data_IF_417569621796
#
_entry.id   IF_417569621796
#
_cell.length_a   1.000
_cell.length_b   1.000
_cell.length_c   1.000
_cell.angle_alpha   90.00
_cell.angle_beta   90.00
_cell.angle_gamma   90.00
#
_symmetry.space_group_name_H-M   'P 1'
#
loop_
_entity.id
_entity.type
_entity.pdbx_description
1 polymer ?
#
# COMPACT_ATOMS: atom_id res chain seq x y z
N UNK A 1 0.98 4.63 14.10
CA UNK A 1 1.79 4.16 15.57
C UNK A 1 3.14 5.21 15.97
N UNK A 2 3.99 4.82 15.24
CA UNK A 2 4.85 5.44 15.35
C UNK A 2 5.53 6.97 15.43
N UNK A 3 4.83 7.69 14.55
CA UNK A 3 4.82 9.13 14.72
C UNK A 3 4.20 9.64 15.99
N UNK A 4 2.74 9.01 16.00
CA UNK A 4 1.82 9.21 17.47
C UNK A 4 2.55 9.30 18.42
N UNK A 5 3.64 8.24 18.38
CA UNK A 5 4.35 7.53 19.87
C UNK A 5 5.43 8.44 19.86
N UNK A 6 5.83 9.35 18.86
CA UNK A 6 7.38 9.62 18.87
C UNK A 6 8.66 8.71 18.94
N UNK A 7 8.14 7.94 18.16
CA UNK A 7 9.13 6.64 17.90
C UNK A 7 9.87 6.77 16.24
N UNK A 8 10.92 6.35 16.47
CA UNK A 8 11.66 5.98 15.02
C UNK A 8 10.66 4.41 13.98
N UNK A 9 10.65 4.88 12.97
CA UNK A 9 9.34 3.63 12.28
C UNK A 9 11.00 2.86 11.51
N UNK A 10 10.50 1.51 11.77
CA UNK A 10 11.56 0.67 10.99
C UNK A 10 10.65 -1.01 9.95
N UNK A 11 11.22 -1.17 9.40
CA UNK A 11 10.90 -2.20 8.77
C UNK A 11 11.47 -3.06 9.27
N UNK A 12 11.25 -4.29 8.49
CA UNK A 12 12.40 -5.60 9.00
C UNK A 12 11.67 -6.73 8.33
N UNK A 13 12.39 -6.94 6.83
CA UNK A 13 12.03 -7.78 5.75
C UNK A 13 12.23 -9.70 6.08
N UNK A 14 11.60 -10.62 7.20
CA UNK A 14 11.57 -11.71 7.57
C UNK A 14 11.58 -12.90 6.79
N UNK A 15 10.82 -12.69 5.65
CA UNK A 15 10.46 -13.91 4.73
C UNK A 15 10.13 -13.02 3.45
N UNK A 16 10.56 -13.78 2.12
CA UNK A 16 10.66 -13.76 1.00
C UNK A 16 9.77 -12.56 -0.25
N UNK A 17 9.66 -11.49 0.64
CA UNK A 17 8.48 -10.13 0.31
C UNK A 17 9.93 -9.27 0.00
N UNK A 18 10.67 -9.45 -1.23
CA UNK A 18 11.57 -8.52 -1.27
C UNK A 18 11.22 -7.14 -2.04
N UNK A 19 10.17 -6.83 -1.48
CA UNK A 19 9.77 -6.00 -2.15
C UNK A 19 10.90 -4.46 -2.03
N UNK A 20 12.32 -4.40 -1.14
CA UNK A 20 13.52 -4.22 -1.80
C UNK A 20 14.45 -4.18 -2.70
N UNK A 21 13.60 -5.26 -3.61
CA UNK A 21 14.51 -5.59 -5.13
C UNK A 21 13.63 -4.14 -5.83
N UNK A 22 12.64 -3.65 -5.32
CA UNK A 22 12.18 -2.80 -5.94
C UNK A 22 11.87 -1.31 -5.69
N UNK A 23 11.80 -1.12 -4.32
CA UNK A 23 11.59 0.31 -3.08
C UNK A 23 12.57 0.19 -2.04
N UNK A 24 12.77 1.22 -2.13
CA UNK A 24 14.25 1.99 -1.44
C UNK A 24 13.25 3.16 -0.50
N UNK A 25 14.62 3.62 0.64
CA UNK A 25 14.13 4.78 1.26
C UNK A 25 14.30 5.57 0.84
N UNK A 26 13.26 6.63 1.01
CA UNK A 26 12.65 7.99 0.16
C UNK A 26 13.26 9.25 1.62
N UNK A 27 12.38 9.77 1.86
CA UNK A 27 12.51 11.00 2.50
C UNK A 27 12.68 10.38 4.48
N UNK A 28 12.30 8.98 4.50
CA UNK A 28 12.44 8.76 5.95
C UNK A 28 13.00 7.09 5.25
N UNK A 29 14.25 7.33 6.35
CA UNK A 29 15.34 5.96 6.51
C UNK A 29 14.47 4.90 7.28
N UNK A 30 13.83 3.66 7.07
CA UNK A 30 12.99 2.84 7.57
C UNK A 30 14.33 1.55 7.58
N UNK A 31 15.37 1.72 7.08
CA UNK A 31 16.17 0.67 7.53
C UNK A 31 16.62 0.67 8.60
N UNK A 32 16.64 -0.46 9.67
CA UNK A 32 17.24 -0.80 10.53
C UNK A 32 18.50 -1.96 10.70
N UNK A 33 19.64 -1.44 11.30
CA UNK A 33 20.53 -2.72 11.52
C UNK A 33 20.07 -4.08 12.68
N UNK A 34 19.84 -4.75 12.81
CA UNK A 34 19.84 -5.87 13.31
C UNK A 34 20.04 -5.77 14.95
N UNK A 35 21.69 -5.30 14.99
CA UNK A 35 22.78 -5.21 15.97
C UNK A 35 21.83 -3.74 17.03
N UNK A 36 21.14 -2.68 16.31
CA UNK A 36 21.00 -1.97 17.03
C UNK A 36 19.49 -2.24 17.80
N UNK A 37 19.34 -3.36 17.47
CA UNK A 37 18.01 -3.86 18.43
C UNK A 37 18.27 -4.92 19.33
N UNK A 38 19.54 -5.32 19.28
CA UNK A 38 20.35 -6.51 20.35
C UNK A 38 20.33 -6.10 21.79
N UNK A 39 19.77 -6.56 22.99
CA UNK A 39 19.39 -6.51 24.26
C UNK A 39 18.35 -5.57 24.88
N UNK A 40 17.46 -4.65 23.85
CA UNK A 40 16.22 -3.90 23.62
C UNK A 40 15.04 -4.33 24.03
N UNK A 41 14.59 -4.29 25.23
CA UNK A 41 13.14 -4.58 25.58
C UNK A 41 12.01 -4.77 24.21
N UNK A 42 11.54 -5.66 24.25
CA UNK A 42 10.77 -5.69 23.21
C UNK A 42 9.33 -6.78 23.15
N UNK A 43 8.47 -5.97 22.39
CA UNK A 43 7.23 -6.69 22.36
C UNK A 43 6.53 -7.01 21.25
N UNK A 44 5.89 -8.25 20.43
CA UNK A 44 5.58 -8.32 19.36
C UNK A 44 3.72 -8.42 19.47
N UNK A 45 3.29 -7.32 18.85
CA UNK A 45 2.12 -7.11 18.31
C UNK A 45 1.51 -7.78 17.52
N UNK A 46 1.30 -8.96 17.50
CA UNK A 46 0.46 -9.21 15.81
C UNK A 46 -1.05 -9.23 15.95
N UNK A 47 -1.49 -8.73 14.47
CA UNK A 47 -2.75 -7.97 14.31
C UNK A 47 -3.53 -8.79 12.71
N UNK A 48 -2.55 -9.34 12.63
CA UNK A 48 -3.39 -10.10 11.21
C UNK A 48 -4.92 -10.72 11.67
N UNK A 49 -5.62 -9.79 10.70
CA UNK A 49 -7.25 -10.71 10.55
C UNK A 49 -7.81 -9.74 12.33
N UNK A 50 -6.68 -8.85 13.05
CA UNK A 50 -7.83 -8.10 14.04
C UNK A 50 -8.20 -6.68 13.93
N UNK A 51 -9.80 -7.37 13.59
CA UNK A 51 -10.50 -6.02 13.55
C UNK A 51 -10.75 -5.04 14.66
N UNK A 52 -10.56 -5.68 15.91
CA UNK A 52 -10.89 -5.64 17.17
C UNK A 52 -10.10 -4.46 17.21
N UNK A 53 -8.76 -4.58 17.24
CA UNK A 53 -7.51 -3.61 17.61
C UNK A 53 -7.95 -2.24 16.52
N UNK A 54 -8.49 -2.06 15.70
CA UNK A 54 -9.28 -0.47 14.87
C UNK A 54 -10.05 0.31 15.91
N UNK A 55 -11.09 -0.57 16.73
CA UNK A 55 -11.84 0.35 17.71
C UNK A 55 -10.63 0.74 18.77
N UNK A 56 -10.15 -0.11 19.40
CA UNK A 56 -9.14 0.33 20.49
C UNK A 56 -8.45 1.76 20.06
N UNK A 57 -7.86 1.57 18.82
CA UNK A 57 -6.60 2.72 18.70
C UNK A 57 -8.02 4.04 18.48
N UNK A 58 -8.95 4.00 19.07
CA UNK A 58 -9.69 5.60 18.47
C UNK A 58 -8.86 5.96 20.69
N UNK A 59 -8.72 5.44 21.23
CA UNK A 59 -8.88 5.78 22.64
C UNK A 59 -7.89 5.09 23.66
N UNK A 60 -7.16 4.17 22.82
CA UNK A 60 -5.51 3.71 23.61
C UNK A 60 -4.85 4.85 24.30
N UNK A 61 -3.81 4.62 24.87
CA UNK A 61 -2.96 5.08 25.61
C UNK A 61 -1.87 4.32 24.96
N UNK A 62 -1.15 4.66 23.41
CA UNK A 62 0.14 3.80 23.33
C UNK A 62 0.93 3.49 23.82
N UNK A 63 1.78 4.93 24.51
CA UNK A 63 2.85 4.65 25.34
C UNK A 63 2.88 3.93 26.70
N UNK A 64 1.35 3.85 27.41
CA UNK A 64 0.94 3.09 28.79
C UNK A 64 0.98 1.32 27.52
N UNK A 65 0.34 1.83 26.94
CA UNK A 65 0.09 -0.03 26.08
C UNK A 65 1.67 -0.63 26.23
N UNK A 66 2.74 -0.20 25.54
CA UNK A 66 3.65 -0.54 24.68
C UNK A 66 4.71 -0.08 25.03
N UNK A 67 5.23 0.11 26.90
CA UNK A 67 6.47 0.56 27.28
C UNK A 67 7.58 0.18 26.59
N UNK A 68 7.53 -1.17 25.71
CA UNK A 68 8.58 -1.77 25.33
C UNK A 68 9.15 -0.49 24.83
N UNK A 69 11.21 -0.77 24.22
CA UNK A 69 11.80 0.13 23.64
C UNK A 69 11.74 -0.50 22.28
N UNK A 70 11.02 -1.87 21.82
CA UNK A 70 11.00 -1.74 20.36
C UNK A 70 9.19 -2.55 20.70
N UNK A 71 8.50 -2.15 19.81
CA UNK A 71 7.65 -2.65 19.41
C UNK A 71 7.39 -3.39 17.94
N UNK A 72 7.06 -4.66 17.54
CA UNK A 72 7.17 -5.23 16.44
C UNK A 72 5.97 -5.68 16.25
N UNK A 73 5.62 -4.46 14.68
CA UNK A 73 3.96 -4.90 14.48
C UNK A 73 3.92 -6.10 13.09
N UNK A 74 2.80 -7.23 13.25
CA UNK A 74 2.43 -7.85 12.31
C UNK A 74 1.28 -6.96 11.79
N UNK A 75 0.51 -6.64 10.43
CA UNK A 75 -0.49 -6.32 10.26
C UNK A 75 -0.97 -6.69 8.97
N UNK A 76 -2.00 -6.89 8.72
CA UNK A 76 -2.60 -6.79 7.02
C UNK A 76 -3.62 -5.58 6.90
N UNK A 77 -3.65 -4.75 8.18
CA UNK A 77 -4.87 -3.38 8.33
C UNK A 77 -4.23 -2.68 8.22
N UNK A 78 -4.86 -1.05 7.12
CA UNK A 78 -4.56 -0.06 7.20
C UNK A 78 -5.16 0.66 9.04
N UNK A 79 -4.47 0.97 9.61
CA UNK A 79 -5.26 1.38 10.82
C UNK A 79 -5.12 2.84 11.17
N UNK A 80 -4.94 3.64 10.43
CA UNK A 80 -4.40 5.05 10.36
C UNK A 80 -5.30 5.75 10.58
N UNK A 81 -6.65 5.28 10.08
CA UNK A 81 -7.70 6.08 9.93
C UNK A 81 -8.19 6.22 11.98
N UNK A 82 -8.50 5.19 12.53
CA UNK A 82 -8.87 5.48 13.78
C UNK A 82 -7.92 5.84 14.57
N UNK A 83 -6.92 5.61 14.15
CA UNK A 83 -5.54 6.24 15.32
C UNK A 83 -5.67 7.97 14.72
N UNK A 84 -6.12 8.59 14.14
CA UNK A 84 -6.24 9.93 13.51
C UNK A 84 -7.16 10.55 14.66
N UNK A 85 -8.51 9.59 14.77
CA UNK A 85 -9.69 9.99 15.46
C UNK A 85 -9.09 9.90 17.50
N UNK A 86 -7.99 10.16 17.57
CA UNK A 86 -7.53 9.57 19.29
C UNK A 86 -6.95 10.51 19.60
N UNK A 87 -7.91 11.76 20.60
CA UNK A 87 -7.80 12.62 20.76
C UNK A 87 -6.41 12.46 21.45
N UNK A 88 -5.19 12.18 21.96
CA UNK A 88 -4.21 12.01 22.42
C UNK A 88 -3.07 11.97 21.62
N UNK A 89 -2.94 11.71 20.17
CA UNK A 89 -2.45 12.05 19.17
C UNK A 89 -2.11 12.92 18.36
N UNK A 90 -3.69 13.67 18.85
CA UNK A 90 -4.15 15.29 17.53
C UNK A 90 -3.10 15.99 17.21
N UNK A 91 -2.16 16.41 18.16
CA UNK A 91 -1.21 16.87 17.99
C UNK A 91 0.01 16.69 16.85
N UNK A 92 0.45 15.27 17.33
CA UNK A 92 1.16 14.55 16.39
C UNK A 92 0.74 14.51 14.79
N UNK A 93 -0.35 14.19 14.42
CA UNK A 93 -1.71 13.48 13.51
C UNK A 93 -2.23 15.02 12.98
N UNK A 94 -1.86 16.13 13.71
CA UNK A 94 -2.52 16.91 12.89
C UNK A 94 -2.58 17.04 11.69
N UNK A 95 -1.62 17.47 11.03
CA UNK A 95 -1.23 17.50 9.37
C UNK A 95 -1.89 16.19 8.86
N UNK A 96 -1.95 14.72 8.94
CA UNK A 96 -3.31 14.11 8.37
C UNK A 96 -4.67 14.08 9.01
N UNK A 97 -4.93 15.16 9.89
CA UNK A 97 -6.60 15.09 9.63
C UNK A 97 -6.86 16.60 9.15
N UNK A 98 -5.87 17.47 8.43
CA UNK A 98 -6.04 18.22 7.36
C UNK A 98 -6.10 17.91 6.11
N UNK A 99 -6.28 16.72 5.34
CA UNK A 99 -6.36 15.95 4.23
C UNK A 99 -7.10 14.72 4.18
N UNK A 100 -7.73 14.80 2.64
CA UNK A 100 -8.66 13.35 2.82
C UNK A 100 -7.92 12.12 3.29
N UNK A 101 -8.27 11.02 3.38
CA UNK A 101 -7.73 9.84 3.64
C UNK A 101 -6.65 9.32 2.71
N UNK A 102 -7.00 9.27 1.55
CA UNK A 102 -6.60 9.10 0.00
C UNK A 102 -5.01 9.73 -0.05
N UNK A 103 -5.08 10.91 0.19
CA UNK A 103 -3.73 11.95 0.04
C UNK A 103 -3.10 11.90 1.51
N UNK A 104 -3.59 11.62 2.69
CA UNK A 104 -2.47 10.87 3.61
C UNK A 104 -1.69 9.32 3.48
N UNK A 105 -2.49 8.17 2.59
CA UNK A 105 -2.16 7.20 2.17
C UNK A 105 -1.09 7.82 1.56
N UNK A 106 -1.47 8.41 -0.09
CA UNK A 106 -0.36 8.69 -0.90
C UNK A 106 0.83 9.78 -0.47
N UNK A 107 0.74 10.38 0.76
CA UNK A 107 1.66 11.56 1.66
C UNK A 107 2.82 10.36 2.49
N UNK A 108 2.26 9.49 3.14
CA UNK A 108 3.13 8.46 3.88
C UNK A 108 3.89 7.72 2.63
N UNK A 109 3.00 7.33 1.39
CA UNK A 109 3.77 6.55 0.57
C UNK A 109 4.97 6.95 -0.04
N UNK A 110 4.94 8.40 -0.47
CA UNK A 110 6.27 9.29 -0.97
C UNK A 110 6.94 9.44 -0.03
N UNK A 111 6.80 9.70 1.47
CA UNK A 111 7.83 9.91 2.64
C UNK A 111 8.61 8.71 2.66
N UNK A 112 8.01 7.37 2.64
CA UNK A 112 8.37 6.53 3.08
C UNK A 112 9.21 5.35 1.90
N UNK A 113 8.73 5.37 0.60
CA UNK A 113 9.21 4.94 -0.35
C UNK A 113 9.47 5.74 -1.99
N UNK A 114 10.41 5.25 -2.44
CA UNK A 114 10.69 5.80 -3.47
C UNK A 114 11.45 4.57 -4.74
N UNK A 115 11.34 3.98 -6.12
CA UNK A 115 12.18 3.34 -6.64
C UNK A 115 13.50 3.42 -6.23
N UNK A 116 14.20 2.24 -6.45
CA UNK A 116 15.51 1.70 -6.64
C UNK A 116 16.01 2.21 -8.19
N UNK A 117 17.03 2.64 -8.30
CA UNK A 117 17.55 3.41 -9.57
C UNK A 117 17.40 1.86 -10.83
N UNK A 118 17.50 0.55 -10.44
CA UNK A 118 17.26 -0.07 -11.60
C UNK A 118 15.71 -0.52 -11.81
N UNK A 119 14.72 -0.31 -11.17
CA UNK A 119 13.46 -0.32 -11.49
C UNK A 119 12.97 0.92 -11.65
N UNK A 120 13.32 1.73 -11.33
CA UNK A 120 13.13 3.43 -11.83
C UNK A 120 13.49 3.06 -13.08
N UNK A 121 14.64 3.11 -13.90
CA UNK A 121 15.00 2.69 -15.30
C UNK A 121 14.11 1.48 -16.04
N UNK A 122 13.62 0.34 -15.44
CA UNK A 122 12.18 -0.44 -16.37
C UNK A 122 11.60 0.41 -16.43
N UNK A 123 10.24 1.22 -15.31
CA UNK A 123 9.81 2.16 -15.28
C UNK A 123 9.86 2.77 -16.17
N UNK A 124 10.68 3.97 -16.30
CA UNK A 124 11.08 4.96 -17.54
C UNK A 124 11.08 4.78 -18.93
N UNK A 125 11.74 3.11 -19.29
CA UNK A 125 11.58 2.52 -20.43
C UNK A 125 10.40 2.11 -20.52
N UNK A 126 9.50 1.62 -19.57
CA UNK A 126 8.06 0.79 -19.72
C UNK A 126 7.29 2.51 -19.93
N UNK A 127 7.16 3.49 -19.52
CA UNK A 127 6.55 4.49 -19.53
C UNK A 127 6.89 5.27 -20.99
N UNK A 128 8.04 5.49 -21.34
CA UNK A 128 9.17 6.43 -22.68
C UNK A 128 7.73 5.47 -23.94
N UNK A 129 7.76 4.39 -23.93
CA UNK A 129 7.08 3.58 -25.33
C UNK A 129 5.50 3.26 -24.67
N UNK A 130 4.86 3.58 -23.26
CA UNK A 130 3.74 3.34 -23.20
C UNK A 130 2.92 4.73 -21.92
N UNK A 131 3.11 5.78 -22.20
CA UNK A 131 2.61 6.94 -22.17
C UNK A 131 1.55 6.96 -23.84
N UNK A 132 0.63 8.16 -23.30
CA UNK A 132 -0.17 8.20 -24.53
C UNK A 132 0.40 9.34 -25.17
N UNK A 133 0.26 9.72 -26.24
CA UNK A 133 0.49 11.19 -27.17
C UNK A 133 -0.34 12.26 -25.76
N UNK A 134 0.31 13.31 -26.40
CA UNK A 134 -0.75 14.81 -25.61
C UNK A 134 -1.57 14.53 -26.25
N UNK A 135 -2.41 14.43 -27.39
CA UNK A 135 -3.64 14.08 -27.85
C UNK A 135 -4.35 13.27 -27.34
N UNK A 136 -4.05 12.12 -26.49
CA UNK A 136 -4.76 11.18 -26.69
C UNK A 136 -4.94 10.89 -24.94
N UNK A 137 -6.25 10.33 -24.37
CA UNK A 137 -6.63 10.09 -22.91
C UNK A 137 -6.33 9.04 -22.66
N UNK A 138 -5.51 8.65 -21.54
CA UNK A 138 -5.46 7.30 -20.62
C UNK A 138 -6.63 6.98 -20.07
N UNK A 139 -6.77 5.55 -20.58
CA UNK A 139 -8.12 5.03 -19.74
C UNK A 139 -7.79 3.79 -19.06
N UNK A 140 -7.74 3.81 -17.78
CA UNK A 140 -6.98 2.76 -16.35
C UNK A 140 -7.98 1.89 -16.17
N UNK A 141 -7.87 0.32 -16.32
CA UNK A 141 -8.73 -0.59 -15.64
C UNK A 141 -7.60 -1.69 -14.81
N UNK A 142 -8.25 -1.75 -13.51
CA UNK A 142 -7.64 -2.14 -13.01
C UNK A 142 -8.74 -3.24 -12.12
N UNK A 143 -8.57 -4.69 -12.60
CA UNK A 143 -9.23 -6.17 -12.48
C UNK A 143 -8.90 -6.73 -11.38
N UNK A 144 -9.36 -7.04 -10.29
CA UNK A 144 -9.05 -8.18 -8.73
C UNK A 144 -10.56 -9.06 -9.20
N UNK A 145 -9.33 -10.20 -9.79
CA UNK A 145 -10.49 -11.47 -9.80
C UNK A 145 -10.47 -12.04 -8.55
N UNK A 146 -9.13 -12.37 -7.76
CA UNK A 146 -9.07 -13.43 -6.91
C UNK A 146 -9.73 -14.94 -6.72
N UNK A 147 -9.08 -15.51 -6.22
CA UNK A 147 -9.42 -17.21 -6.38
C UNK A 147 -9.39 -17.50 -7.51
N UNK A 148 -8.35 -17.76 -8.54
CA UNK A 148 -8.31 -17.85 -9.60
C UNK A 148 -6.93 -18.53 -10.22
N UNK A 149 -6.85 -19.28 -11.06
CA UNK A 149 -5.55 -20.53 -11.07
C UNK A 149 -4.00 -19.67 -10.67
N UNK A 150 -3.60 -18.52 -10.94
CA UNK A 150 -3.17 -18.20 -10.40
C UNK A 150 -2.80 -17.74 -9.23
N UNK A 151 -3.97 -17.46 -8.47
CA UNK A 151 -4.23 -16.95 -6.56
C UNK A 151 -4.81 -17.92 -6.06
N UNK A 152 -4.35 -19.09 -6.16
CA UNK A 152 -5.74 -20.27 -5.77
C UNK A 152 -6.20 -20.10 -4.30
N UNK A 153 -5.25 -19.22 -3.28
CA UNK A 153 -5.75 -19.12 -2.21
C UNK A 153 -6.26 -17.83 -1.89
N UNK A 154 -6.94 -16.71 -2.50
CA UNK A 154 -7.34 -15.78 -2.45
C UNK A 154 -8.73 -15.70 -1.91
N UNK A 155 -9.42 -14.74 -1.87
CA UNK A 155 -10.96 -14.53 -1.58
C UNK A 155 -11.43 -14.29 -3.13
N UNK A 156 -12.29 -14.79 -3.48
CA UNK A 156 -13.14 -14.14 -5.07
C UNK A 156 -13.66 -12.55 -4.81
N UNK A 157 -12.72 -11.65 -5.53
CA UNK A 157 -13.01 -10.38 -5.76
C UNK A 157 -14.17 -9.98 -6.67
N UNK A 158 -14.45 -10.65 -7.66
CA UNK A 158 -15.11 -10.14 -9.40
C UNK A 158 -15.49 -11.27 -9.56
N UNK A 159 -16.59 -11.65 -10.53
CA UNK A 159 -16.83 -12.73 -11.22
C UNK A 159 -16.48 -12.11 -12.94
N UNK A 160 -16.15 -13.02 -13.77
CA UNK A 160 -16.09 -13.37 -15.38
C UNK A 160 -17.42 -12.56 -15.82
N UNK A 161 -19.12 -12.49 -15.12
CA UNK A 161 -20.29 -11.69 -15.93
C UNK A 161 -19.42 -10.23 -15.32
N UNK A 162 -18.74 -9.65 -14.00
CA UNK A 162 -18.59 -8.53 -13.91
C UNK A 162 -17.70 -8.08 -14.78
N UNK A 163 -16.51 -8.73 -15.37
CA UNK A 163 -15.84 -8.59 -15.97
C UNK A 163 -16.16 -8.28 -17.84
N UNK A 164 -17.14 -9.01 -17.95
CA UNK A 164 -17.66 -8.55 -19.29
C UNK A 164 -18.50 -7.24 -19.11
N UNK A 165 -19.49 -6.82 -18.08
CA UNK A 165 -20.00 -5.48 -17.57
C UNK A 165 -18.85 -4.54 -17.93
N UNK A 166 -17.41 -4.45 -17.13
CA UNK A 166 -16.46 -3.84 -17.44
C UNK A 166 -16.14 -3.31 -18.87
N UNK A 167 -15.74 -4.31 -19.66
CA UNK A 167 -15.16 -4.55 -20.91
C UNK A 167 -16.65 -3.81 -21.86
N UNK A 168 -17.99 -3.87 -21.63
CA UNK A 168 -18.79 -3.34 -22.38
C UNK A 168 -19.13 -1.59 -21.85
N UNK A 169 -18.12 -1.26 -20.47
CA UNK A 169 -17.55 -0.08 -20.25
C UNK A 169 -16.97 0.93 -21.44
N UNK A 170 -15.56 -0.22 -20.80
CA UNK A 170 -14.32 0.06 -21.54
C UNK A 170 -14.60 0.28 -23.25
N UNK A 171 -15.55 -0.03 -23.73
CA UNK A 171 -15.67 -0.52 -25.07
C UNK A 171 -15.97 0.99 -25.62
N UNK A 172 -16.73 2.33 -24.81
CA UNK A 172 -16.71 3.13 -25.18
C UNK A 172 -15.86 3.84 -25.46
N UNK A 173 -14.70 3.46 -25.02
CA UNK A 173 -13.19 4.14 -25.24
C UNK A 173 -12.06 3.50 -26.41
N UNK A 174 -12.64 2.40 -27.10
CA UNK A 174 -11.95 1.52 -28.23
C UNK A 174 -11.37 2.38 -29.32
N UNK A 175 -11.48 3.91 -29.31
CA UNK A 175 -11.08 4.95 -30.68
C UNK A 175 -9.61 5.08 -30.50
N UNK A 176 -8.98 3.90 -30.17
CA UNK A 176 -7.38 4.19 -30.51
C UNK A 176 -7.21 5.58 -31.23
N UNK A 177 -7.15 6.44 -31.64
CA UNK A 177 -6.44 7.77 -32.00
C UNK A 177 -6.72 8.72 -31.15
N UNK A 178 -7.69 8.83 -29.99
CA UNK A 178 -8.39 9.44 -29.25
C UNK A 178 -7.76 8.63 -27.63
N UNK A 179 -7.84 7.57 -27.68
CA UNK A 179 -7.43 6.64 -26.16
C UNK A 179 -6.59 5.52 -26.23
N UNK A 180 -5.97 5.36 -24.85
CA UNK A 180 -5.10 4.54 -25.00
C UNK A 180 -5.41 3.76 -23.65
N UNK A 181 -5.68 2.41 -23.73
CA UNK A 181 -6.01 1.93 -22.13
C UNK A 181 -5.08 1.06 -21.97
N UNK A 182 -4.94 0.84 -20.21
CA UNK A 182 -3.88 0.40 -19.21
C UNK A 182 -4.76 -0.21 -18.58
N UNK A 183 -4.56 -1.91 -19.29
CA UNK A 183 -5.52 -2.77 -17.96
C UNK A 183 -4.14 -3.43 -17.13
N UNK A 184 -4.56 -3.78 -15.86
CA UNK A 184 -3.74 -5.03 -15.33
C UNK A 184 -4.96 -5.82 -14.05
N UNK A 185 -4.75 -6.74 -14.41
CA UNK A 185 -5.29 -8.09 -13.73
C UNK A 185 -3.85 -8.99 -13.05
N UNK A 186 -4.94 -9.86 -12.16
CA UNK A 186 -4.22 -10.89 -11.43
C UNK A 186 -4.23 -12.36 -12.53
N UNK A 187 -5.55 -11.90 -12.93
CA UNK A 187 -5.99 -13.20 -13.93
C UNK A 187 -5.06 -13.10 -15.22
N UNK A 188 -4.63 -14.73 -15.53
CA UNK A 188 -4.22 -14.99 -16.80
C UNK A 188 -5.37 -15.01 -17.72
N UNK A 189 -6.68 -15.73 -17.18
CA UNK A 189 -8.33 -15.57 -18.13
C UNK A 189 -8.27 -14.29 -18.65
N UNK A 190 -8.20 -13.58 -17.67
CA UNK A 190 -8.38 -11.98 -18.12
C UNK A 190 -7.50 -11.43 -18.83
N UNK A 191 -6.60 -11.65 -18.65
CA UNK A 191 -5.23 -11.38 -19.83
C UNK A 191 -5.55 -11.64 -21.32
N UNK A 192 -5.59 -12.87 -21.32
CA UNK A 192 -5.92 -13.37 -23.06
C UNK A 192 -7.35 -12.66 -23.64
N UNK A 193 -7.88 -11.90 -23.13
CA UNK A 193 -9.46 -11.80 -23.68
C UNK A 193 -8.99 -9.76 -23.22
N UNK A 194 -7.81 -8.87 -23.00
CA UNK A 194 -8.20 -8.03 -23.19
C UNK A 194 -6.61 -7.82 -23.97
#
# INVERSE_FOLDING_TARGET
MAQAMGRRFGIIISKPCHFAKYLQPNKINWTIDPKELHGLKSHHLRLTGDKGYISALRSVDLERRHPQNVLYVTTNYIYFHSLIENPRYKKQLLWSSQMPYGNVFAKIMNLMFRFNDHFQEAIDKFFEVNIPNPNMHLVCAQIRIGRNPTMPHDDRRMSMSSVQSLWNFLSKYKNTSKYKMFVTTDSEEVQKIA
#
